data_IF_834705199212
#
_entry.id   IF_834705199212
#
_cell.length_a   1.000
_cell.length_b   1.000
_cell.length_c   1.000
_cell.angle_alpha   90.00
_cell.angle_beta   90.00
_cell.angle_gamma   90.00
#
_symmetry.space_group_name_H-M   'P 1'
#
loop_
_entity.id
_entity.type
_entity.pdbx_description
1 polymer ?
#
# COMPACT_ATOMS: atom_id res chain seq x y z
N UNK A 1 27.40 -9.20 -32.79
CA UNK A 1 26.80 -9.01 -32.29
C UNK A 1 27.15 -10.03 -31.62
N UNK A 2 26.87 -10.19 -30.09
CA UNK A 2 27.25 -10.89 -29.32
C UNK A 2 26.12 -11.60 -28.62
N UNK A 3 24.79 -12.05 -29.21
CA UNK A 3 23.74 -12.23 -28.52
C UNK A 3 24.13 -12.87 -26.99
N UNK A 4 23.85 -11.73 -25.67
CA UNK A 4 23.80 -12.15 -24.45
C UNK A 4 22.38 -13.33 -23.86
N UNK A 5 22.64 -14.22 -24.27
CA UNK A 5 21.47 -14.92 -23.68
C UNK A 5 21.63 -15.46 -22.14
N UNK A 6 21.07 -14.99 -21.63
CA UNK A 6 20.91 -15.05 -20.67
C UNK A 6 20.04 -17.09 -19.95
N UNK A 7 21.11 -17.35 -20.25
CA UNK A 7 20.13 -18.78 -19.59
C UNK A 7 20.14 -18.78 -18.15
N UNK A 8 18.67 -18.99 -18.21
CA UNK A 8 17.75 -19.46 -17.35
C UNK A 8 18.11 -20.43 -16.26
N UNK A 9 19.02 -20.54 -15.33
CA UNK A 9 19.20 -21.87 -14.29
C UNK A 9 17.68 -22.25 -13.99
N UNK A 10 17.17 -23.24 -14.31
CA UNK A 10 16.05 -23.72 -13.54
C UNK A 10 15.87 -23.71 -11.93
N UNK A 11 15.33 -23.14 -10.83
CA UNK A 11 15.62 -23.18 -9.67
C UNK A 11 16.50 -22.83 -8.79
N UNK A 12 17.07 -21.59 -9.55
CA UNK A 12 17.94 -20.30 -9.05
C UNK A 12 16.75 -19.34 -8.31
N UNK A 13 15.58 -19.52 -9.00
CA UNK A 13 14.51 -18.45 -8.62
C UNK A 13 14.11 -19.56 -7.00
N UNK A 14 13.82 -20.75 -6.86
CA UNK A 14 13.42 -21.03 -5.63
C UNK A 14 14.67 -20.63 -4.85
N UNK A 15 16.27 -21.06 -4.68
CA UNK A 15 17.10 -21.05 -3.89
C UNK A 15 17.59 -19.22 -3.77
N UNK A 16 17.12 -18.34 -4.19
CA UNK A 16 17.08 -17.39 -4.18
C UNK A 16 15.87 -16.38 -3.67
N UNK A 17 14.94 -16.82 -3.87
CA UNK A 17 13.53 -16.22 -3.83
C UNK A 17 12.36 -17.10 -2.68
N UNK A 18 13.16 -18.46 -2.58
CA UNK A 18 12.59 -19.59 -1.54
C UNK A 18 13.18 -19.10 -0.07
N UNK A 19 14.18 -18.84 -0.21
CA UNK A 19 15.38 -18.03 1.22
C UNK A 19 14.22 -17.61 2.33
N UNK A 20 13.75 -17.54 3.35
CA UNK A 20 12.90 -16.83 4.50
C UNK A 20 13.53 -15.58 4.69
N UNK A 21 14.91 -15.12 4.26
CA UNK A 21 15.50 -13.78 4.13
C UNK A 21 15.54 -13.00 3.43
N UNK A 22 14.51 -13.71 1.88
CA UNK A 22 14.13 -12.68 1.10
C UNK A 22 12.69 -12.85 1.36
N UNK A 23 11.92 -12.95 1.84
CA UNK A 23 10.84 -12.55 2.01
C UNK A 23 11.06 -11.57 3.14
N UNK A 24 11.57 -11.96 4.20
CA UNK A 24 11.69 -10.62 5.20
C UNK A 24 12.31 -9.69 4.97
N UNK A 25 13.45 -9.89 3.98
CA UNK A 25 14.29 -8.66 3.05
C UNK A 25 12.93 -7.35 2.71
N UNK A 26 11.86 -8.54 1.36
CA UNK A 26 11.03 -7.89 0.82
C UNK A 26 9.76 -7.27 1.53
N UNK A 27 9.59 -7.83 2.90
CA UNK A 27 8.86 -7.02 3.91
C UNK A 27 9.10 -6.09 4.43
N UNK A 28 10.25 -5.89 4.52
CA UNK A 28 10.70 -4.74 5.47
C UNK A 28 11.10 -3.50 4.55
N UNK A 29 11.72 -4.09 2.86
CA UNK A 29 11.61 -3.00 2.17
C UNK A 29 9.88 -2.71 1.57
N UNK A 30 8.95 -3.51 1.18
CA UNK A 30 7.86 -2.80 1.20
C UNK A 30 7.61 -1.79 2.09
N UNK A 31 7.60 -2.24 4.12
CA UNK A 31 7.16 -1.63 5.00
C UNK A 31 7.97 -0.26 4.68
N UNK A 32 8.90 -0.24 4.28
CA UNK A 32 9.97 0.64 4.11
C UNK A 32 9.35 1.87 3.30
N UNK A 33 9.03 1.46 2.42
CA UNK A 33 8.63 2.25 1.03
C UNK A 33 7.00 2.99 1.14
N UNK A 34 6.32 1.92 1.91
CA UNK A 34 4.98 2.79 2.24
C UNK A 34 4.91 3.50 2.74
N UNK A 35 5.97 3.54 4.39
CA UNK A 35 6.21 4.57 5.16
C UNK A 35 6.80 5.88 4.28
N UNK A 36 7.90 5.27 3.49
CA UNK A 36 8.70 6.97 2.46
C UNK A 36 6.90 7.45 1.53
N UNK A 37 6.22 6.63 1.55
CA UNK A 37 5.07 7.06 0.34
C UNK A 37 3.98 8.17 1.29
N UNK A 38 3.55 8.10 2.68
CA UNK A 38 2.74 8.99 3.39
C UNK A 38 3.64 10.07 4.29
N UNK A 39 4.88 9.72 4.09
CA UNK A 39 5.67 10.97 4.71
C UNK A 39 5.76 12.27 3.52
N UNK A 40 6.40 11.65 2.35
CA UNK A 40 6.44 11.96 1.07
C UNK A 40 4.90 12.82 1.06
N UNK A 41 3.76 12.38 1.13
CA UNK A 41 2.49 12.91 0.65
C UNK A 41 2.26 14.24 1.78
N UNK A 42 2.57 13.97 3.08
CA UNK A 42 2.76 14.69 3.66
C UNK A 42 3.51 16.18 3.71
N UNK A 43 4.43 15.83 3.18
CA UNK A 43 5.16 17.03 2.92
C UNK A 43 4.29 17.95 1.61
N UNK A 44 3.54 17.49 1.00
CA UNK A 44 3.12 18.23 -0.42
C UNK A 44 2.46 19.17 0.22
N UNK A 45 2.80 20.17 -0.41
CA UNK A 45 2.78 22.01 -0.18
C UNK A 45 1.32 22.24 -0.18
N UNK A 46 0.68 21.60 -1.40
CA UNK A 46 -0.83 21.82 -1.93
C UNK A 46 -1.89 21.23 -0.68
N UNK A 47 -2.34 21.62 -0.29
CA UNK A 47 -3.38 20.95 0.82
C UNK A 47 -4.53 20.10 -0.36
N UNK A 48 -5.02 21.05 -1.54
CA UNK A 48 -5.80 19.76 -2.56
C UNK A 48 -5.25 18.72 -3.42
N UNK A 49 -3.77 19.17 -3.38
CA UNK A 49 -3.18 17.93 -4.06
C UNK A 49 -2.57 16.87 -2.94
N UNK A 50 -2.47 17.20 -2.06
CA UNK A 50 -1.71 16.20 -0.69
C UNK A 50 -3.03 15.45 -0.56
N UNK A 51 -4.40 16.29 -0.40
CA UNK A 51 -5.46 15.31 0.00
C UNK A 51 -5.83 14.11 -1.12
N UNK A 52 -5.46 14.64 -2.39
CA UNK A 52 -6.32 13.71 -3.41
C UNK A 52 -4.78 12.55 -3.73
N UNK A 53 -3.85 12.57 -3.27
CA UNK A 53 -2.62 11.83 -3.55
C UNK A 53 -2.52 10.92 -2.51
N UNK A 54 -2.99 11.55 -1.29
CA UNK A 54 -3.25 10.76 0.06
C UNK A 54 -4.56 9.69 -0.38
N UNK A 55 -5.03 9.91 -1.21
CA UNK A 55 -6.81 8.96 -1.72
C UNK A 55 -6.66 7.75 -2.45
N UNK A 56 -5.68 8.51 -3.31
CA UNK A 56 -5.10 7.70 -4.77
C UNK A 56 -4.29 6.75 -3.64
N UNK A 57 -3.46 6.76 -3.33
CA UNK A 57 -2.49 6.05 -2.67
C UNK A 57 -3.14 5.19 -2.08
N UNK A 58 -4.26 5.35 -1.11
CA UNK A 58 -4.85 4.39 -0.17
C UNK A 58 -5.59 3.65 -0.99
N UNK A 59 -6.15 4.13 -2.07
CA UNK A 59 -7.22 3.09 -3.05
C UNK A 59 -6.40 2.13 -3.65
N UNK A 60 -4.84 2.78 -4.23
CA UNK A 60 -3.79 1.99 -4.71
C UNK A 60 -3.15 0.93 -3.80
N UNK A 61 -3.08 1.30 -2.69
CA UNK A 61 -2.40 0.16 -1.42
C UNK A 61 -3.76 -0.81 -1.27
N UNK A 62 -4.77 -0.41 -1.18
CA UNK A 62 -6.21 -1.05 -0.75
C UNK A 62 -6.57 -2.12 -1.55
N UNK A 63 -6.35 -1.99 -2.97
CA UNK A 63 -6.58 -2.90 -4.41
C UNK A 63 -5.81 -3.71 -4.23
N UNK A 64 -4.32 -3.53 -4.26
CA UNK A 64 -3.03 -4.59 -4.20
C UNK A 64 -2.84 -5.52 -3.12
N UNK A 65 -2.79 -4.63 -2.17
CA UNK A 65 -2.57 -5.42 -0.97
C UNK A 65 -4.01 -5.83 -0.01
N UNK A 66 -3.61 -7.54 0.74
CA UNK A 66 -4.35 -7.96 1.60
C UNK A 66 -4.24 -7.18 3.12
N UNK A 67 -5.89 -6.65 3.01
CA UNK A 67 -5.75 -5.40 4.17
C UNK A 67 -5.57 -6.72 5.26
N UNK A 68 -4.63 -6.13 6.17
CA UNK A 68 -4.04 -6.71 7.34
C UNK A 68 -3.82 -5.11 8.22
N UNK A 69 -3.87 -5.65 9.63
CA UNK A 69 -3.51 -4.38 10.59
C UNK A 69 -2.64 -3.22 10.27
N UNK A 70 -1.58 -4.05 9.88
CA UNK A 70 -0.10 -2.90 9.11
C UNK A 70 -1.19 -1.99 8.09
N UNK A 71 -1.68 -2.89 6.99
CA UNK A 71 -2.52 -2.11 5.69
C UNK A 71 -2.84 -1.28 6.46
N UNK A 72 -4.41 -1.48 7.21
CA UNK A 72 -5.36 -0.53 8.05
C UNK A 72 -4.56 0.49 8.47
N UNK A 73 -3.54 0.41 8.95
CA UNK A 73 -3.06 1.71 9.61
C UNK A 73 -2.53 2.41 8.96
N UNK A 74 -1.71 2.27 7.78
CA UNK A 74 -1.27 2.97 6.21
C UNK A 74 -2.51 3.45 5.74
N UNK A 75 -3.79 3.15 5.05
CA UNK A 75 -4.94 3.14 5.46
C UNK A 75 -5.32 4.34 5.76
N UNK A 76 -5.18 4.59 7.33
CA UNK A 76 -6.13 5.50 8.44
C UNK A 76 -5.01 6.50 8.03
N UNK A 77 -3.83 6.47 8.07
CA UNK A 77 -2.81 7.69 7.96
C UNK A 77 -3.21 8.60 6.44
N UNK A 78 -3.66 7.62 5.59
CA UNK A 78 -3.77 8.39 4.82
C UNK A 78 -5.57 9.24 4.34
N UNK A 79 -5.98 8.32 5.07
CA UNK A 79 -7.52 8.78 4.94
C UNK A 79 -7.48 10.09 5.51
N UNK A 80 -7.10 10.10 7.02
CA UNK A 80 -7.05 11.40 7.58
C UNK A 80 -6.36 12.47 7.58
N UNK A 81 -5.22 11.96 6.18
CA UNK A 81 -4.54 13.00 5.80
C UNK A 81 -5.28 13.82 4.40
N UNK A 82 -6.18 12.96 4.03
CA UNK A 82 -7.18 12.96 3.12
C UNK A 82 -7.91 14.19 3.67
N UNK A 83 -8.86 13.76 4.82
CA UNK A 83 -10.55 14.64 5.53
C UNK A 83 -9.64 15.71 5.84
N UNK A 84 -8.44 15.68 6.56
CA UNK A 84 -7.41 17.28 7.10
C UNK A 84 -7.53 18.15 5.68
N UNK A 85 -7.26 17.87 4.22
CA UNK A 85 -7.16 18.44 3.45
C UNK A 85 -8.18 18.99 2.58
N UNK A 86 -9.27 17.81 2.16
CA UNK A 86 -10.05 18.14 1.65
C UNK A 86 -11.59 18.14 2.20
N UNK A 87 -11.60 18.11 3.86
CA UNK A 87 -13.09 18.18 4.25
C UNK A 87 -13.44 16.70 4.43
N UNK A 88 -14.41 16.77 5.20
CA UNK A 88 -14.50 15.14 5.80
C UNK A 88 -16.44 14.56 4.78
N UNK A 89 -16.54 15.92 4.53
CA UNK A 89 -18.26 15.74 3.20
C UNK A 89 -16.86 15.48 2.01
N UNK A 90 -16.25 15.33 1.33
CA UNK A 90 -15.52 14.77 0.71
C UNK A 90 -16.13 13.46 -0.15
N UNK A 91 -16.90 13.60 -1.08
CA UNK A 91 -16.97 12.05 -1.83
C UNK A 91 -16.09 11.21 -2.54
N UNK A 92 -15.19 11.62 -2.82
CA UNK A 92 -13.93 10.52 -2.95
C UNK A 92 -13.80 10.11 -1.64
N UNK A 93 -13.42 10.85 -0.68
CA UNK A 93 -13.01 10.03 0.96
C UNK A 93 -13.96 9.15 1.07
N UNK A 94 -15.41 9.65 1.02
CA UNK A 94 -16.32 8.81 1.66
C UNK A 94 -16.56 7.43 1.19
N UNK A 95 -15.84 7.40 -0.32
CA UNK A 95 -15.85 6.35 -1.59
C UNK A 95 -14.99 5.39 -1.20
N UNK A 96 -13.84 6.14 -0.94
CA UNK A 96 -12.63 5.42 -0.30
C UNK A 96 -12.58 4.68 1.07
N UNK A 97 -13.21 5.50 2.18
CA UNK A 97 -13.50 4.73 3.35
C UNK A 97 -14.30 3.58 3.24
N UNK A 98 -15.78 3.56 2.49
CA UNK A 98 -16.24 2.16 1.92
C UNK A 98 -15.47 1.63 1.26
N UNK A 99 -14.55 1.72 0.34
CA UNK A 99 -13.65 0.76 -0.17
C UNK A 99 -12.84 -0.05 0.27
N UNK A 100 -12.12 0.54 1.65
CA UNK A 100 -11.42 0.11 1.94
C UNK A 100 -11.67 -0.91 3.37
N UNK A 101 -12.65 -0.49 3.56
CA UNK A 101 -13.90 -1.21 4.87
C UNK A 101 -14.33 -2.83 3.97
N UNK A 102 -14.49 -2.41 2.64
CA UNK A 102 -14.89 -3.85 1.82
C UNK A 102 -13.93 -4.77 1.54
N UNK A 103 -13.13 -4.06 1.99
CA UNK A 103 -11.41 -5.40 1.58
C UNK A 103 -11.07 -5.51 2.88
N UNK A 104 -11.62 -5.42 3.97
CA UNK A 104 -11.00 -5.64 5.73
C UNK A 104 -11.26 -7.23 5.32
N UNK A 105 -11.06 -8.01 6.12
CA UNK A 105 -11.53 -9.26 6.34
C UNK A 105 -12.71 -9.48 7.24
N UNK A 106 -14.05 -9.20 6.56
CA UNK A 106 -15.08 -9.45 7.70
C UNK A 106 -14.68 -10.62 8.63
N UNK A 107 -14.78 -9.94 10.39
CA UNK A 107 -14.72 -10.81 11.19
C UNK A 107 -15.73 -11.65 11.63
N UNK A 108 -15.85 -12.78 10.75
CA UNK A 108 -16.96 -13.84 11.51
C UNK A 108 -16.60 -14.10 12.71
N UNK A 109 -17.67 -13.78 12.88
CA UNK A 109 -17.69 -13.81 14.76
C UNK A 109 -17.84 -15.68 14.81
N UNK A 110 -17.01 -16.00 15.55
CA UNK A 110 -17.11 -17.36 16.27
C UNK A 110 -18.44 -17.72 16.78
N UNK A 111 -19.60 -18.75 16.47
CA UNK A 111 -19.89 -19.46 17.05
C UNK A 111 -19.49 -20.50 17.84
#
# INVERSE_FOLDING_TARGET
MRSNTFFQVIGNDRLFFGHAMYSQELVSFSGALLNNIVDTIAQESSQSARGKLALEACNCIASYFKVNNEISSVCSKLMETAKSCLGADDRYLRSTIHFVHKQSPVSVGGD
#
